data_IF_409391034451
#
_entry.id   IF_409391034451
#
_cell.length_a   1.000
_cell.length_b   1.000
_cell.length_c   1.000
_cell.angle_alpha   90.00
_cell.angle_beta   90.00
_cell.angle_gamma   90.00
#
_symmetry.space_group_name_H-M   'P 1'
#
loop_
_entity.id
_entity.type
_entity.pdbx_description
1 polymer ?
#
# COMPACT_ATOMS: atom_id res chain seq x y z
N UNK A 1 -18.29 14.49 0.33
CA UNK A 1 -17.21 13.95 1.47
C UNK A 1 -16.43 13.26 0.69
N UNK A 2 -14.68 12.99 0.50
CA UNK A 2 -14.17 12.15 -0.42
C UNK A 2 -13.08 11.58 1.10
N UNK A 3 -13.04 10.52 0.98
CA UNK A 3 -11.79 9.91 2.20
C UNK A 3 -10.86 9.39 1.37
N UNK A 4 -9.68 10.01 1.60
CA UNK A 4 -8.02 9.27 0.97
C UNK A 4 -7.47 8.63 2.19
N UNK A 5 -7.16 7.18 0.86
CA UNK A 5 -5.90 6.94 2.52
C UNK A 5 -4.92 7.10 1.22
N UNK A 6 -3.73 6.24 2.24
CA UNK A 6 -2.43 5.54 1.38
C UNK A 6 -2.47 3.84 1.25
N UNK A 7 -2.11 3.56 -0.05
CA UNK A 7 -2.01 1.95 -0.01
C UNK A 7 -0.30 1.79 0.08
N UNK A 8 -0.01 0.38 -0.29
CA UNK A 8 0.75 -0.26 0.87
C UNK A 8 2.08 0.08 -0.44
N UNK A 9 1.70 0.41 -1.89
CA UNK A 9 3.07 0.78 -2.67
C UNK A 9 3.64 2.09 -2.26
N UNK A 10 2.60 2.79 -1.44
CA UNK A 10 3.49 4.46 -1.33
C UNK A 10 3.85 4.34 0.37
N UNK A 11 3.23 3.47 0.81
CA UNK A 11 4.19 3.34 2.29
C UNK A 11 5.70 2.44 1.74
N UNK A 12 5.90 1.40 0.97
CA UNK A 12 6.80 1.36 0.47
C UNK A 12 7.56 2.22 0.10
N UNK A 13 7.15 3.22 -0.84
CA UNK A 13 7.71 4.50 -1.53
C UNK A 13 7.97 5.07 -0.96
N UNK A 14 7.51 5.43 0.13
CA UNK A 14 8.00 6.44 1.60
C UNK A 14 9.08 6.08 2.44
N UNK A 15 9.25 5.03 2.16
CA UNK A 15 10.00 4.24 3.67
C UNK A 15 9.54 3.62 4.76
N UNK A 16 8.26 3.57 4.89
CA UNK A 16 7.54 3.24 5.58
C UNK A 16 6.86 4.77 6.51
N UNK A 17 7.19 6.05 5.60
CA UNK A 17 6.82 6.80 6.47
C UNK A 17 5.58 7.36 6.64
N UNK A 18 5.06 7.04 5.49
CA UNK A 18 3.60 7.32 5.41
C UNK A 18 3.04 5.94 5.34
N UNK A 19 1.74 5.71 6.26
CA UNK A 19 1.31 4.55 6.73
C UNK A 19 -0.18 3.58 6.33
N UNK A 20 0.02 2.69 5.47
CA UNK A 20 -1.52 2.09 4.63
C UNK A 20 -2.12 1.36 5.78
N UNK A 21 -3.05 2.21 6.36
CA UNK A 21 -3.77 2.14 7.41
C UNK A 21 -5.14 0.54 6.69
N UNK A 22 -4.77 -0.13 8.03
CA UNK A 22 -6.14 -1.06 7.97
C UNK A 22 -7.87 -0.49 8.10
N UNK A 23 -8.13 -0.74 7.35
CA UNK A 23 -10.34 -0.05 6.94
C UNK A 23 -11.01 -1.32 6.80
N UNK A 24 -12.22 -1.30 7.38
CA UNK A 24 -12.94 -2.17 6.88
C UNK A 24 -14.39 -1.13 6.58
N UNK A 25 -15.36 -2.12 6.19
CA UNK A 25 -16.95 -1.54 6.23
C UNK A 25 -17.41 -2.65 7.25
N UNK A 26 -18.21 -2.13 8.05
CA UNK A 26 -19.17 -2.90 9.13
C UNK A 26 -20.50 -2.43 8.66
N UNK A 27 -21.39 -3.80 9.04
CA UNK A 27 -22.76 -3.01 8.25
C UNK A 27 -23.22 -2.35 8.91
N UNK A 28 -24.70 -1.51 8.87
CA UNK A 28 -25.38 -1.00 9.68
C UNK A 28 -26.10 -1.05 10.61
N UNK A 29 -26.52 -0.93 12.12
CA UNK A 29 -27.24 -1.45 12.88
C UNK A 29 -28.62 -1.65 12.23
N UNK A 30 -29.34 -2.46 13.06
CA UNK A 30 -30.63 -2.75 12.22
C UNK A 30 -31.96 -2.03 12.45
N UNK A 31 -31.64 -1.02 12.74
CA UNK A 31 -32.58 0.30 12.71
C UNK A 31 -32.47 1.13 11.50
N UNK A 32 -31.59 0.59 10.91
CA UNK A 32 -31.27 1.47 9.80
C UNK A 32 -31.32 0.46 7.84
N UNK A 33 -31.70 -0.56 8.06
CA UNK A 33 -31.41 -1.59 7.46
C UNK A 33 -32.36 -1.44 6.24
N UNK A 34 -33.41 0.36 5.97
CA UNK A 34 -34.03 0.52 4.69
C UNK A 34 -33.14 1.24 4.03
N UNK A 35 -31.69 1.90 4.55
CA UNK A 35 -31.11 2.81 3.22
C UNK A 35 -30.04 1.94 2.53
N UNK A 36 -29.49 2.02 1.50
CA UNK A 36 -28.59 1.48 0.02
C UNK A 36 -27.44 2.19 0.68
N UNK A 37 -26.77 1.28 0.81
CA UNK A 37 -25.21 2.36 1.09
C UNK A 37 -24.06 2.26 -0.40
N UNK A 38 -24.34 3.06 -1.05
CA UNK A 38 -23.44 2.77 -2.51
C UNK A 38 -22.15 3.82 -2.34
N UNK A 39 -20.53 3.15 -2.48
CA UNK A 39 -19.54 3.35 -2.21
C UNK A 39 -18.87 3.36 -3.67
N UNK A 40 -18.03 4.08 -4.00
CA UNK A 40 -16.49 4.16 -5.37
C UNK A 40 -15.44 4.13 -4.39
N UNK A 41 -14.77 3.09 -4.80
CA UNK A 41 -13.30 3.12 -4.52
C UNK A 41 -12.71 3.71 -5.61
N UNK A 42 -11.80 4.61 -5.50
CA UNK A 42 -10.69 4.85 -6.97
C UNK A 42 -9.60 4.98 -6.20
N UNK A 43 -8.51 3.93 -7.60
CA UNK A 43 -7.05 3.65 -6.92
C UNK A 43 -6.40 4.08 -7.83
N UNK A 44 -5.57 4.79 -7.39
CA UNK A 44 -4.69 5.51 -8.36
C UNK A 44 -3.47 5.18 -7.86
N UNK A 45 -2.30 4.33 -8.28
CA UNK A 45 -1.12 4.11 -9.20
C UNK A 45 -0.14 4.77 -10.18
N UNK A 46 1.16 4.39 -9.40
CA UNK A 46 2.26 4.37 -10.50
C UNK A 46 1.83 4.09 -11.78
N UNK A 47 2.50 4.81 -12.96
CA UNK A 47 2.64 3.76 -14.49
C UNK A 47 3.55 2.07 -13.88
N UNK A 48 3.16 1.29 -14.69
CA UNK A 48 3.93 -0.16 -14.64
C UNK A 48 4.94 -0.27 -14.36
N UNK A 49 5.86 0.89 -15.54
CA UNK A 49 7.29 0.84 -15.36
C UNK A 49 7.47 1.49 -14.23
N UNK A 50 7.09 2.34 -13.24
CA UNK A 50 7.87 2.72 -12.32
C UNK A 50 8.88 2.28 -11.46
N UNK A 51 10.09 3.04 -11.20
CA UNK A 51 11.05 2.10 -10.49
C UNK A 51 10.76 2.85 -9.04
N UNK A 52 9.77 1.86 -7.94
CA UNK A 52 9.62 2.18 -6.55
C UNK A 52 11.23 2.54 -5.77
N UNK A 53 11.77 3.22 -6.21
CA UNK A 53 13.11 3.98 -5.68
C UNK A 53 12.68 4.58 -4.08
N UNK A 54 13.31 5.56 -3.10
CA UNK A 54 12.70 5.94 -2.07
C UNK A 54 12.68 6.84 -2.56
N UNK A 55 11.49 7.75 -2.16
CA UNK A 55 11.29 8.90 -2.76
C UNK A 55 12.29 10.39 -2.40
N UNK A 56 12.61 11.16 -3.27
CA UNK A 56 13.79 12.15 -2.77
C UNK A 56 13.13 13.03 -1.80
N UNK A 57 13.45 12.71 -0.62
CA UNK A 57 13.03 14.23 0.27
C UNK A 57 14.09 13.94 1.87
N UNK A 58 14.45 14.93 2.64
CA UNK A 58 15.73 15.09 3.24
C UNK A 58 14.80 13.64 4.16
N UNK A 59 13.28 13.97 4.30
CA UNK A 59 13.34 13.26 5.81
C UNK A 59 12.77 11.83 5.48
N UNK A 60 13.28 11.19 4.05
CA UNK A 60 13.13 9.59 3.73
C UNK A 60 14.58 9.11 3.56
N UNK A 61 15.49 10.44 3.13
CA UNK A 61 17.01 9.89 2.98
C UNK A 61 17.95 8.87 4.11
N UNK A 62 17.44 9.69 5.21
CA UNK A 62 18.74 9.21 6.48
C UNK A 62 17.14 8.37 7.33
N UNK A 63 15.88 7.88 6.76
CA UNK A 63 14.90 7.09 7.60
C UNK A 63 15.88 5.55 7.24
N UNK A 64 16.35 5.05 8.61
CA UNK A 64 16.02 3.32 8.37
C UNK A 64 14.90 3.27 8.50
N UNK A 65 14.85 2.31 7.40
CA UNK A 65 13.39 1.47 6.93
C UNK A 65 12.81 0.58 8.34
N UNK A 66 11.65 1.05 8.83
CA UNK A 66 11.07 0.87 10.20
C UNK A 66 10.63 -0.48 10.21
N UNK A 67 11.19 -1.51 11.32
CA UNK A 67 11.12 -2.90 11.21
C UNK A 67 9.66 -3.10 11.84
N UNK A 68 8.77 -2.30 11.56
CA UNK A 68 7.28 -2.37 11.57
C UNK A 68 6.84 -3.94 11.02
N UNK A 69 5.84 -4.84 11.70
CA UNK A 69 5.34 -5.77 10.57
C UNK A 69 4.44 -5.66 9.11
N UNK A 70 3.95 -4.67 8.87
CA UNK A 70 3.61 -4.14 7.67
C UNK A 70 4.72 -4.22 6.12
N UNK A 71 5.54 -3.35 7.45
CA UNK A 71 6.98 -2.65 6.74
C UNK A 71 7.97 -3.85 5.94
N UNK A 72 7.95 -5.12 7.51
CA UNK A 72 8.56 -6.08 7.18
C UNK A 72 8.73 -6.53 5.54
N UNK A 73 7.67 -6.95 5.01
CA UNK A 73 7.60 -7.38 4.24
C UNK A 73 8.07 -6.85 2.25
N UNK A 74 8.18 -5.62 2.85
CA UNK A 74 8.79 -4.66 2.05
C UNK A 74 10.08 -4.53 2.24
N UNK A 75 10.63 -4.96 3.04
CA UNK A 75 12.19 -5.34 3.26
C UNK A 75 12.36 -6.18 3.13
N UNK A 76 11.80 -7.44 3.24
CA UNK A 76 12.47 -8.72 2.99
C UNK A 76 12.12 -8.83 1.20
N UNK A 77 11.56 -7.91 0.64
CA UNK A 77 11.75 -8.22 -0.65
C UNK A 77 12.75 -7.51 -1.34
N UNK A 78 13.13 -6.43 -1.23
CA UNK A 78 14.10 -5.46 -1.20
C UNK A 78 15.63 -6.38 -1.19
N UNK A 79 15.97 -7.23 0.41
CA UNK A 79 17.36 -7.92 0.63
C UNK A 79 16.96 -9.24 0.03
N UNK A 80 16.04 -9.83 -0.25
CA UNK A 80 15.98 -11.39 -0.51
C UNK A 80 16.13 -11.26 -1.95
N UNK A 81 16.24 -9.58 -3.06
CA UNK A 81 16.12 -9.88 -4.16
C UNK A 81 17.35 -9.16 -4.78
N UNK A 82 18.51 -9.21 -3.76
CA UNK A 82 20.09 -9.27 -4.35
C UNK A 82 20.24 -7.32 -4.64
N UNK A 83 18.67 -6.35 -4.11
CA UNK A 83 19.07 -4.85 -4.31
C UNK A 83 18.64 -5.05 -5.83
N UNK A 84 17.16 -5.59 -6.94
CA UNK A 84 16.74 -5.53 -7.66
C UNK A 84 15.69 -4.24 -6.95
N UNK A 85 15.14 -3.08 -7.39
CA UNK A 85 14.10 -2.33 -7.18
C UNK A 85 13.39 -2.76 -8.32
N UNK A 86 12.31 -2.74 -7.68
CA UNK A 86 10.64 -3.09 -8.05
C UNK A 86 9.83 -1.87 -8.17
N UNK A 87 9.85 -2.56 -9.66
CA UNK A 87 8.42 -1.49 -10.37
C UNK A 87 7.21 -1.23 -9.76
N UNK A 88 6.53 -0.88 -9.69
CA UNK A 88 5.05 -0.58 -9.05
C UNK A 88 4.15 -1.56 -9.64
N UNK A 89 4.39 -2.13 -11.19
CA UNK A 89 3.67 -3.09 -11.74
C UNK A 89 3.85 -4.60 -11.23
N UNK A 90 5.35 -4.52 -10.75
CA UNK A 90 5.80 -6.08 -9.99
C UNK A 90 5.16 -5.96 -8.57
N UNK A 91 5.14 -4.55 -8.49
CA UNK A 91 4.77 -4.29 -6.73
C UNK A 91 3.34 -4.79 -6.42
N UNK A 92 2.33 -4.71 -7.29
CA UNK A 92 1.10 -5.10 -7.87
C UNK A 92 0.91 -6.41 -8.35
N UNK A 93 1.64 -6.86 -8.80
CA UNK A 93 1.11 -8.42 -9.87
C UNK A 93 1.76 -9.16 -8.00
N UNK A 94 2.67 -9.15 -7.56
CA UNK A 94 3.14 -9.70 -6.14
C UNK A 94 1.67 -9.40 -5.22
N UNK A 95 1.16 -8.48 -4.76
CA UNK A 95 0.05 -8.32 -4.41
C UNK A 95 -1.36 -9.14 -4.47
N UNK A 96 -1.63 -9.09 -5.77
CA UNK A 96 -2.29 -9.91 -6.68
C UNK A 96 -2.43 -11.29 -6.24
N UNK A 97 -1.41 -11.83 -6.43
CA UNK A 97 -0.69 -13.18 -6.40
C UNK A 97 -0.62 -13.85 -5.03
N UNK A 98 -0.52 -13.17 -3.98
CA UNK A 98 -0.28 -13.09 -2.81
C UNK A 98 -2.37 -13.20 -2.21
N UNK A 99 -3.45 -12.36 -2.60
CA UNK A 99 -4.46 -12.44 -2.40
C UNK A 99 -5.44 -13.33 -2.98
N UNK A 100 -5.09 -13.48 -4.42
CA UNK A 100 -6.23 -14.35 -5.26
C UNK A 100 -5.36 -15.55 -5.54
N UNK A 101 -4.56 -16.56 -5.12
CA UNK A 101 -4.05 -17.61 -5.88
C UNK A 101 -5.40 -18.42 -5.21
N UNK A 102 -6.01 -19.29 -5.53
CA UNK A 102 -7.02 -20.25 -5.14
C UNK A 102 -6.01 -21.35 -5.96
#
# INVERSE_FOLDING_TARGET
MIVVNFGDVFEYWSKGMIKSTIHRVIASNVNEQNHSRFSIAFFCDPNEDTLLTPIPSKLIENRMYTKDEHAKHVFNDYDNNNGHVLTAGEHLQMRLNKTHQY
#
